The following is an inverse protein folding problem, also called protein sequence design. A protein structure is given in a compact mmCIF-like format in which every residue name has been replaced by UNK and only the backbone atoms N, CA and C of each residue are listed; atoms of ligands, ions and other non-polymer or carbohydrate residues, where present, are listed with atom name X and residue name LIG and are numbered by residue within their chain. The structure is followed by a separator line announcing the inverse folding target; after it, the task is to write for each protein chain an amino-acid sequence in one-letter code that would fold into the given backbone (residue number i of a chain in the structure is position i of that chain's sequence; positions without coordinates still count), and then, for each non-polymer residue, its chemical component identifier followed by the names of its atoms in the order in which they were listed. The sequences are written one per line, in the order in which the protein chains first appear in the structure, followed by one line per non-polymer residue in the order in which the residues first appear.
data_IF_059885282765
#
_entry.id   IF_059885282765
#
_cell.length_a   1.000
_cell.length_b   1.000
_cell.length_c   1.000
_cell.angle_alpha   90.00
_cell.angle_beta   90.00
_cell.angle_gamma   90.00
#
_symmetry.space_group_name_H-M   'P 1'
#
loop_
_entity.id
_entity.type
_entity.pdbx_description
1 polymer ?
#
# COMPACT_ATOMS: atom_id res chain seq x y z
N UNK A 1 -7.78 10.94 31.70
CA UNK A 1 -7.75 11.99 30.48
C UNK A 1 -7.60 11.48 29.20
N UNK A 2 -8.93 11.87 28.27
CA UNK A 2 -8.44 11.69 26.83
C UNK A 2 -7.15 12.26 26.22
N UNK A 3 -6.04 12.07 26.15
CA UNK A 3 -5.02 12.56 25.33
C UNK A 3 -5.19 12.91 24.11
N UNK A 4 -5.64 14.27 23.79
CA UNK A 4 -6.12 14.88 22.74
C UNK A 4 -4.62 14.77 21.73
N UNK A 5 -4.42 14.36 20.49
CA UNK A 5 -3.73 13.85 19.59
C UNK A 5 -3.26 15.22 18.92
N UNK A 6 -1.75 15.26 19.13
CA UNK A 6 -1.28 16.84 18.35
C UNK A 6 -2.15 16.89 17.08
N UNK A 7 -2.47 18.42 17.13
CA UNK A 7 -2.67 18.57 15.78
C UNK A 7 -2.05 18.69 15.04
N UNK A 8 -1.51 18.16 13.58
CA UNK A 8 -0.44 18.37 12.52
C UNK A 8 -0.64 20.00 12.37
N UNK A 9 -0.09 20.73 12.48
CA UNK A 9 0.10 22.18 11.75
C UNK A 9 -0.60 22.01 10.19
N UNK A 10 -1.20 23.04 10.49
CA UNK A 10 -2.47 23.34 9.13
C UNK A 10 -1.89 24.26 8.36
N UNK A 11 -0.39 24.03 7.89
CA UNK A 11 0.46 24.85 7.16
C UNK A 11 0.35 23.46 5.67
N UNK A 12 -0.04 23.89 4.13
CA UNK A 12 0.23 23.37 3.15
C UNK A 12 0.11 21.95 2.78
N UNK A 13 -1.01 21.20 3.55
CA UNK A 13 -1.38 19.70 3.44
C UNK A 13 -2.53 19.72 3.09
N UNK A 14 -2.64 19.91 1.13
CA UNK A 14 -3.77 18.81 0.55
C UNK A 14 -4.51 18.16 1.35
N UNK A 15 -5.98 17.94 2.00
CA UNK A 15 -6.38 17.06 2.91
C UNK A 15 -6.54 15.12 1.80
N UNK A 16 -6.46 14.62 2.51
CA UNK A 16 -6.65 13.32 1.55
C UNK A 16 -8.09 13.21 0.86
N UNK A 17 -9.13 13.43 1.04
CA UNK A 17 -10.05 13.76 0.31
C UNK A 17 -9.77 14.85 -1.09
N UNK A 18 -9.27 16.02 -0.97
CA UNK A 18 -8.97 16.90 -1.67
C UNK A 18 -8.31 16.40 -2.68
N UNK A 19 -6.72 15.27 -2.40
CA UNK A 19 -6.55 14.56 -3.27
C UNK A 19 -7.48 13.60 -3.88
N UNK A 20 -8.26 12.66 -3.26
CA UNK A 20 -8.84 12.06 -4.13
C UNK A 20 -9.78 12.87 -5.05
N UNK A 21 -10.37 13.93 -4.70
CA UNK A 21 -11.29 14.93 -5.68
C UNK A 21 -10.42 14.84 -6.90
N UNK A 22 -9.36 15.67 -6.66
CA UNK A 22 -8.55 15.96 -7.73
C UNK A 22 -7.77 14.68 -8.38
N UNK A 23 -7.69 13.73 -8.30
CA UNK A 23 -7.44 12.44 -8.96
C UNK A 23 -8.52 12.00 -9.48
N UNK A 24 -9.66 11.97 -9.05
CA UNK A 24 -11.20 11.96 -9.61
C UNK A 24 -11.30 13.06 -11.10
N UNK A 25 -10.58 13.83 -10.80
CA UNK A 25 -10.49 15.09 -12.35
C UNK A 25 -10.04 15.34 -12.98
N UNK A 26 -8.90 14.06 -13.05
CA UNK A 26 -7.46 14.00 -14.11
C UNK A 26 -8.58 13.39 -15.41
N UNK A 27 -8.55 14.13 -16.60
CA UNK A 27 -8.87 14.46 -17.65
C UNK A 27 -7.99 13.02 -18.56
N UNK A 28 -7.90 12.07 -18.51
CA UNK A 28 -6.61 11.37 -19.38
C UNK A 28 -7.11 11.97 -21.33
N UNK A 29 -5.99 11.98 -22.06
CA UNK A 29 -6.23 11.74 -23.58
C UNK A 29 -6.57 10.85 -23.81
N UNK A 30 -7.65 11.03 -24.65
CA UNK A 30 -7.96 10.16 -25.13
C UNK A 30 -7.12 9.57 -26.38
N UNK A 31 -6.43 8.49 -26.19
CA UNK A 31 -5.95 7.65 -27.17
C UNK A 31 -6.67 6.82 -28.38
N UNK A 32 -6.31 7.21 -29.64
CA UNK A 32 -6.52 6.44 -30.74
C UNK A 32 -6.02 5.09 -30.40
N UNK A 33 -6.84 3.89 -30.67
CA UNK A 33 -6.64 2.43 -30.85
C UNK A 33 -4.91 2.34 -31.28
N UNK A 34 -4.83 3.37 -32.29
CA UNK A 34 -3.85 2.88 -33.52
C UNK A 34 -2.35 3.32 -32.19
N UNK A 35 -2.62 4.54 -31.59
CA UNK A 35 -2.07 5.02 -30.64
C UNK A 35 -1.26 4.23 -29.50
N UNK A 36 -2.53 3.68 -28.88
CA UNK A 36 -2.19 2.96 -27.77
C UNK A 36 -1.15 1.77 -28.15
N UNK A 37 -1.81 0.80 -29.57
CA UNK A 37 -1.18 0.03 -30.70
C UNK A 37 0.55 -0.27 -30.31
N UNK A 38 0.65 1.48 -30.78
CA UNK A 38 1.65 1.58 -30.92
C UNK A 38 2.51 1.81 -29.45
N UNK A 39 2.22 2.53 -29.14
CA UNK A 39 2.57 2.70 -27.20
C UNK A 39 3.11 1.46 -26.42
N UNK A 40 1.63 0.59 -26.44
CA UNK A 40 2.26 -0.79 -25.92
C UNK A 40 3.42 -1.46 -27.09
N UNK A 41 3.41 -1.38 -27.94
CA UNK A 41 4.85 -2.08 -28.74
C UNK A 41 6.35 -1.51 -28.24
N UNK A 42 5.88 -0.37 -28.43
CA UNK A 42 7.15 0.72 -27.95
C UNK A 42 7.34 0.27 -26.37
N UNK A 43 7.07 0.02 -25.47
CA UNK A 43 7.07 -0.11 -23.78
C UNK A 43 7.58 -1.79 -24.09
N UNK A 44 6.96 -2.39 -25.00
CA UNK A 44 7.62 -4.09 -24.73
C UNK A 44 9.13 -3.87 -25.00
N UNK A 45 8.91 -3.22 -26.10
CA UNK A 45 10.68 -3.27 -27.09
C UNK A 45 11.64 -2.50 -25.70
N UNK A 46 11.06 -1.74 -25.08
CA UNK A 46 11.96 -1.13 -24.12
C UNK A 46 12.64 -1.80 -22.70
N UNK A 47 11.02 -2.51 -22.79
CA UNK A 47 11.83 -3.51 -21.32
C UNK A 47 12.26 -4.72 -21.63
N UNK A 48 12.32 -5.26 -23.13
CA UNK A 48 13.35 -6.08 -23.59
C UNK A 48 14.81 -5.60 -23.63
N UNK A 49 14.81 -4.42 -23.59
CA UNK A 49 15.97 -3.58 -24.31
C UNK A 49 16.86 -3.06 -23.38
N UNK A 50 15.73 -2.97 -22.13
CA UNK A 50 16.50 -2.30 -20.73
C UNK A 50 17.06 -3.83 -19.31
N UNK A 51 16.51 -4.83 -20.36
CA UNK A 51 16.51 -5.73 -18.65
C UNK A 51 14.97 -5.81 -17.99
N UNK A 52 14.50 -5.37 -17.89
CA UNK A 52 13.36 -5.10 -16.87
C UNK A 52 12.13 -6.07 -17.48
N UNK A 53 11.30 -6.09 -16.56
CA UNK A 53 10.25 -6.53 -16.23
C UNK A 53 8.97 -5.84 -15.78
N UNK A 54 7.46 -5.52 -16.33
CA UNK A 54 6.69 -4.80 -15.55
C UNK A 54 5.82 -5.40 -14.57
N UNK A 55 5.89 -5.39 -13.09
CA UNK A 55 4.63 -5.93 -12.29
C UNK A 55 3.65 -5.11 -12.57
N UNK A 56 2.71 -4.95 -12.24
CA UNK A 56 1.12 -4.47 -12.04
C UNK A 56 -0.08 -4.84 -11.59
N UNK A 57 -0.04 -4.22 -10.64
CA UNK A 57 -1.25 -3.86 -9.74
C UNK A 57 -2.50 -4.87 -10.25
N UNK A 58 -3.30 -5.12 -9.83
CA UNK A 58 -4.85 -6.05 -10.51
C UNK A 58 -5.41 -5.04 -10.12
N UNK A 59 -5.73 -3.62 -9.68
CA UNK A 59 -6.69 -2.35 -10.11
C UNK A 59 -6.15 -1.63 -10.99
N UNK A 60 -5.19 -1.40 -11.64
CA UNK A 60 -4.45 -0.20 -12.52
C UNK A 60 -4.86 -1.05 -13.75
N UNK A 61 -5.04 -0.31 -14.79
CA UNK A 61 -6.06 -0.50 -16.29
C UNK A 61 -5.86 -1.51 -17.18
N UNK A 62 -6.41 -2.42 -17.55
CA UNK A 62 -6.41 -3.94 -17.59
C UNK A 62 -5.46 -3.78 -19.00
N UNK A 63 -4.56 -2.77 -19.71
CA UNK A 63 -3.63 -2.62 -20.95
C UNK A 63 -2.11 -2.73 -20.24
N UNK A 64 -2.04 -2.01 -19.06
CA UNK A 64 -1.36 -2.27 -18.08
C UNK A 64 -0.81 -3.81 -17.82
N UNK A 65 -2.25 -4.75 -17.45
CA UNK A 65 -2.35 -5.77 -16.74
C UNK A 65 -1.73 -6.86 -18.20
N UNK A 66 -2.44 -6.78 -18.90
CA UNK A 66 -2.04 -7.29 -20.16
C UNK A 66 -0.61 -7.22 -20.65
N UNK A 67 0.03 -5.90 -20.78
CA UNK A 67 0.99 -5.93 -21.06
C UNK A 67 2.48 -6.58 -20.09
N UNK A 68 2.12 -6.03 -19.00
CA UNK A 68 2.71 -7.19 -17.76
C UNK A 68 2.86 -8.59 -18.45
N UNK A 69 1.88 -8.91 -18.41
CA UNK A 69 1.59 -10.82 -19.06
C UNK A 69 2.12 -11.25 -19.76
N UNK A 70 1.44 -10.27 -20.81
CA UNK A 70 2.51 -10.56 -22.58
C UNK A 70 4.40 -10.48 -22.80
N UNK A 71 4.76 -9.55 -21.68
CA UNK A 71 6.00 -9.21 -21.29
C UNK A 71 7.03 -10.18 -20.41
N UNK A 72 6.25 -10.97 -19.98
CA UNK A 72 7.10 -12.40 -18.96
C UNK A 72 6.85 -12.01 -17.46
N UNK A 73 5.80 -10.73 -17.06
CA UNK A 73 5.61 -9.96 -15.80
C UNK A 73 4.71 -10.90 -15.36
N UNK A 74 3.63 -9.72 -14.03
CA UNK A 74 3.18 -10.04 -13.53
C UNK A 74 1.91 -9.31 -13.38
N UNK A 75 0.74 -9.81 -12.91
CA UNK A 75 -0.11 -8.90 -12.08
C UNK A 75 -0.69 -9.89 -10.71
N UNK A 76 -0.66 -9.16 -10.03
CA UNK A 76 -1.01 -9.46 -8.29
C UNK A 76 -0.92 -8.47 -7.46
N UNK A 77 -1.32 -8.87 -6.58
CA UNK A 77 -1.30 -8.14 -5.05
C UNK A 77 -0.28 -7.73 -4.77
N UNK A 78 0.39 -6.27 -3.67
CA UNK A 78 1.49 -5.41 -3.65
C UNK A 78 2.82 -6.46 -3.15
N UNK A 79 2.46 -7.34 -2.57
CA UNK A 79 3.59 -8.47 -1.90
C UNK A 79 3.77 -9.63 -3.04
N UNK A 80 3.45 -10.07 -3.38
CA UNK A 80 3.45 -10.90 -4.52
C UNK A 80 4.27 -10.70 -5.61
N UNK A 81 3.86 -8.94 -5.90
CA UNK A 81 4.52 -8.11 -7.22
C UNK A 81 5.78 -8.16 -6.82
N UNK A 82 6.09 -7.57 -5.68
CA UNK A 82 7.74 -7.66 -5.04
C UNK A 82 8.45 -8.69 -4.80
N UNK A 83 7.96 -9.79 -4.33
CA UNK A 83 8.46 -11.17 -4.52
C UNK A 83 8.43 -11.79 -5.49
N UNK A 84 7.79 -11.76 -7.07
CA UNK A 84 7.98 -12.16 -8.31
C UNK A 84 9.24 -11.08 -8.82
N UNK A 85 9.28 -10.25 -8.45
CA UNK A 85 10.40 -8.45 -8.76
C UNK A 85 11.77 -9.37 -8.03
N UNK A 86 12.04 -9.76 -7.22
CA UNK A 86 12.86 -10.21 -6.39
C UNK A 86 12.99 -11.55 -6.84
N UNK A 87 12.61 -12.56 -7.78
CA UNK A 87 12.84 -13.68 -8.19
C UNK A 87 13.22 -13.91 -9.57
N UNK A 88 12.91 -13.13 -10.30
CA UNK A 88 12.75 -12.19 -11.63
C UNK A 88 14.31 -12.19 -11.80
N UNK A 89 14.55 -12.62 -12.87
CA UNK A 89 16.11 -12.17 -12.99
C UNK A 89 16.50 -11.11 -13.93
N UNK A 90 15.52 -10.30 -14.50
CA UNK A 90 15.95 -9.07 -14.46
C UNK A 90 16.47 -8.08 -13.71
N UNK A 91 17.38 -7.18 -13.98
CA UNK A 91 17.59 -5.78 -13.49
C UNK A 91 16.92 -5.02 -12.67
N UNK A 92 16.10 -4.77 -13.76
CA UNK A 92 15.09 -3.59 -13.29
C UNK A 92 13.31 -4.13 -13.24
N UNK A 93 12.95 -3.91 -12.19
CA UNK A 93 11.50 -3.61 -12.04
C UNK A 93 10.72 -2.84 -12.15
N UNK A 94 9.75 -2.56 -13.45
CA UNK A 94 8.59 -1.33 -13.52
C UNK A 94 6.97 -1.76 -13.06
N UNK A 95 7.41 -0.98 -11.69
CA UNK A 95 5.85 -1.23 -11.02
C UNK A 95 4.76 -0.21 -11.43
N UNK A 96 3.78 -0.85 -12.10
CA UNK A 96 2.72 -0.70 -12.21
C UNK A 96 1.87 -0.54 -10.77
N UNK A 97 1.54 0.39 -10.26
CA UNK A 97 1.32 0.80 -8.82
C UNK A 97 0.94 1.60 -8.43
N UNK A 98 0.78 1.87 -6.84
CA UNK A 98 1.31 3.26 -5.65
C UNK A 98 2.38 3.40 -5.23
N UNK A 99 3.38 4.41 -4.77
CA UNK A 99 4.27 4.21 -4.32
C UNK A 99 4.88 3.13 -3.58
N UNK A 100 3.91 3.46 -2.16
CA UNK A 100 4.79 2.25 -1.22
C UNK A 100 5.02 0.94 -1.84
N UNK A 101 4.39 0.46 -3.19
CA UNK A 101 4.64 -1.13 -3.92
C UNK A 101 5.96 -0.98 -4.35
N UNK A 102 6.43 -0.11 -5.15
CA UNK A 102 7.79 0.38 -5.46
C UNK A 102 8.72 0.37 -4.33
N UNK A 103 8.73 0.64 -3.13
CA UNK A 103 9.57 1.09 -2.45
C UNK A 103 9.49 -0.44 -1.56
N UNK A 104 8.66 -1.09 -1.48
CA UNK A 104 8.52 -2.18 -1.06
C UNK A 104 9.05 -3.29 -1.89
N UNK A 105 8.82 -3.53 -3.33
CA UNK A 105 9.56 -3.90 -4.40
C UNK A 105 11.25 -3.67 -3.95
N UNK A 106 11.76 -2.23 -3.50
CA UNK A 106 13.23 -2.29 -3.60
C UNK A 106 13.68 -2.24 -2.29
N UNK A 107 12.90 -2.58 -1.30
CA UNK A 107 13.24 -3.44 -0.21
C UNK A 107 13.85 -4.40 -0.05
N UNK A 108 12.85 -5.28 -0.76
CA UNK A 108 12.89 -6.93 -0.99
C UNK A 108 14.19 -7.04 -1.86
N UNK A 109 14.17 -6.11 -2.97
CA UNK A 109 15.25 -6.10 -3.91
C UNK A 109 16.30 -5.20 -3.87
N UNK A 110 17.87 -4.89 -3.16
CA UNK A 110 18.03 -3.77 -3.02
C UNK A 110 19.02 -3.75 -3.93
N UNK A 111 19.59 -4.50 -4.81
CA UNK A 111 20.30 -4.70 -5.69
C UNK A 111 20.00 -4.12 -7.22
N UNK A 112 18.39 -4.27 -7.14
CA UNK A 112 17.38 -4.33 -8.38
C UNK A 112 17.48 -2.71 -8.45
N UNK A 113 17.28 -2.18 -9.55
CA UNK A 113 16.42 -1.23 -10.05
C UNK A 113 15.28 -0.76 -9.88
N UNK A 114 14.51 -0.45 -9.52
CA UNK A 114 13.22 -0.17 -8.86
C UNK A 114 12.39 1.12 -9.68
N UNK A 115 11.21 1.00 -10.79
CA UNK A 115 10.88 2.29 -11.44
C UNK A 115 9.14 1.91 -11.56
N UNK A 116 8.72 3.32 -10.53
CA UNK A 116 7.45 3.32 -10.41
C UNK A 116 6.54 4.67 -11.55
N UNK A 117 5.64 3.66 -12.29
CA UNK A 117 5.06 3.82 -13.39
C UNK A 117 4.52 5.42 -13.32
N UNK A 118 3.80 5.69 -11.95
CA UNK A 118 3.22 6.81 -11.80
C UNK A 118 3.82 7.48 -10.34
N UNK A 119 5.03 8.15 -9.75
CA UNK A 119 5.29 8.13 -8.46
C UNK A 119 4.42 9.08 -7.87
N UNK A 120 3.53 9.95 -8.48
CA UNK A 120 2.82 10.65 -7.58
C UNK A 120 0.97 10.03 -7.30
N UNK A 121 1.18 8.42 -7.70
CA UNK A 121 -0.04 7.62 -7.12
C UNK A 121 0.25 6.96 -5.94
N UNK A 122 -0.90 7.69 -4.67
CA UNK A 122 -0.51 7.40 -3.25
C UNK A 122 -1.84 6.70 -2.74
N UNK A 123 -1.38 5.73 -1.47
CA UNK A 123 -2.31 5.47 -1.19
C UNK A 123 -2.95 6.24 0.06
N UNK A 124 -4.66 6.24 0.54
CA UNK A 124 -5.02 7.20 1.63
C UNK A 124 -4.70 6.26 3.09
N UNK A 125 -3.65 4.93 3.13
CA UNK A 125 -3.38 4.58 4.06
C UNK A 125 -1.96 5.12 4.35
N UNK A 126 -1.08 5.19 3.67
CA UNK A 126 -0.02 6.08 3.76
C UNK A 126 -0.37 7.15 3.94
N UNK A 127 -0.70 8.21 3.19
CA UNK A 127 -1.06 9.28 3.51
C UNK A 127 -1.66 9.44 4.57
N UNK A 128 -2.53 8.48 5.19
CA UNK A 128 -2.78 8.77 6.52
C UNK A 128 -2.00 8.21 7.36
N UNK A 129 -0.54 8.10 7.48
CA UNK A 129 0.14 7.65 8.55
C UNK A 129 1.73 8.24 7.96
N UNK A 130 1.92 9.70 8.45
CA UNK A 130 3.59 11.03 7.48
C UNK A 130 4.41 9.88 8.80
N UNK A 131 5.41 9.99 8.38
CA UNK A 131 6.25 9.53 8.71
C UNK A 131 6.89 10.03 9.72
N UNK A 132 6.80 11.38 10.13
CA UNK A 132 7.44 11.68 11.52
C UNK A 132 6.56 11.72 12.43
N UNK A 133 5.28 12.07 12.15
CA UNK A 133 4.19 12.14 12.89
C UNK A 133 4.15 10.66 13.76
N UNK A 134 4.21 9.55 12.86
CA UNK A 134 4.32 8.12 13.11
C UNK A 134 5.20 7.78 14.38
N UNK A 135 6.77 8.19 13.87
CA UNK A 135 8.01 7.77 14.34
C UNK A 135 7.80 8.91 15.66
N UNK A 136 7.11 10.48 16.28
CA UNK A 136 6.85 10.57 17.10
C UNK A 136 5.44 10.32 18.14
N UNK A 137 5.00 9.49 17.70
CA UNK A 137 3.90 8.22 18.28
C UNK A 137 4.30 7.39 18.68
N UNK A 138 5.52 6.71 18.00
CA UNK A 138 6.09 5.41 18.90
C UNK A 138 7.13 5.84 19.86
N UNK A 139 7.59 7.05 19.63
CA UNK A 139 8.72 7.09 20.75
C UNK A 139 7.84 7.52 21.95
N UNK A 140 6.48 7.34 21.85
CA UNK A 140 6.04 8.06 23.44
C UNK A 140 5.37 6.67 24.19
N UNK A 141 5.63 5.40 23.08
CA UNK A 141 5.34 4.01 23.58
C UNK A 141 6.34 3.27 23.50
N UNK A 142 8.00 3.55 24.12
CA UNK A 142 9.01 2.95 23.28
C UNK A 142 9.05 1.20 23.93
N UNK A 143 7.94 1.18 25.36
CA UNK A 143 7.79 -0.30 25.64
C UNK A 143 6.97 -1.45 24.54
N UNK A 144 6.58 -0.70 23.59
CA UNK A 144 5.87 -1.43 22.46
C UNK A 144 6.37 -1.81 21.18
N UNK A 145 6.10 -2.90 20.75
CA UNK A 145 6.39 -3.92 19.36
C UNK A 145 5.74 -3.06 18.85
N UNK A 146 6.16 -2.57 17.27
CA UNK A 146 5.98 -1.64 16.34
C UNK A 146 5.62 -2.82 14.95
N UNK A 147 3.89 -3.06 14.94
CA UNK A 147 3.75 -3.74 13.46
C UNK A 147 3.21 -2.45 12.86
N UNK A 148 3.52 -2.89 11.43
CA UNK A 148 2.46 -1.72 10.25
C UNK A 148 2.49 -3.04 9.04
N UNK A 149 0.70 -2.62 8.78
CA UNK A 149 0.52 -3.23 7.52
C UNK A 149 1.06 -2.51 6.35
N UNK A 150 1.55 -3.77 5.34
CA UNK A 150 2.34 -3.10 4.60
C UNK A 150 2.36 -1.47 3.69
N UNK A 151 0.93 -1.43 3.15
CA UNK A 151 0.26 -0.15 2.69
C UNK A 151 1.06 1.40 3.47
N UNK A 152 2.25 1.42 3.58
CA UNK A 152 2.65 2.65 4.17
C UNK A 152 3.97 2.62 3.65
N UNK A 153 4.84 4.02 3.55
CA UNK A 153 6.39 4.54 2.90
C UNK A 153 7.04 3.68 3.55
N UNK A 154 8.32 3.45 2.61
CA UNK A 154 9.98 3.02 3.63
C UNK A 154 10.32 3.81 4.52
N UNK A 155 9.64 4.34 4.65
CA UNK A 155 10.40 5.32 6.22
C UNK A 155 9.69 5.14 7.46
N UNK A 156 8.27 4.88 7.38
CA UNK A 156 7.07 3.92 8.08
C UNK A 156 7.89 2.96 8.29
N UNK A 157 7.93 1.99 7.82
CA UNK A 157 8.30 0.51 7.47
C UNK A 157 9.92 0.53 8.08
N UNK A 158 10.82 1.44 8.31
CA UNK A 158 11.97 1.75 8.94
C UNK A 158 11.75 1.63 10.46
N UNK A 159 10.76 1.91 10.77
CA UNK A 159 10.19 1.96 12.14
C UNK A 159 9.56 1.34 12.85
N UNK A 160 9.55 0.32 11.94
CA UNK A 160 8.52 -0.95 12.27
C UNK A 160 9.24 -2.15 12.81
N UNK A 161 8.87 -3.04 13.70
CA UNK A 161 10.30 -4.52 13.99
C UNK A 161 9.32 -5.36 12.79
N UNK A 162 7.61 -5.26 12.79
CA UNK A 162 7.07 -5.94 11.95
C UNK A 162 6.58 -5.51 10.66
N UNK A 163 6.48 -5.55 9.37
CA UNK A 163 5.39 -5.47 8.33
C UNK A 163 4.58 -6.69 7.94
N UNK A 164 3.43 -6.53 8.16
CA UNK A 164 2.58 -7.38 7.50
C UNK A 164 1.61 -7.50 6.73
N UNK A 165 1.06 -8.35 6.05
CA UNK A 165 -0.15 -8.11 5.04
C UNK A 165 -1.64 -8.54 5.75
N UNK A 166 -2.95 -8.44 5.44
CA UNK A 166 -3.68 -8.94 6.13
C UNK A 166 -3.95 -10.09 6.26
N UNK A 167 -3.29 -11.15 5.64
CA UNK A 167 -3.56 -12.51 5.76
C UNK A 167 -2.84 -13.02 6.65
N UNK A 168 -1.50 -12.48 7.03
CA UNK A 168 -0.77 -12.82 8.36
C UNK A 168 -0.97 -12.00 9.51
N UNK A 169 -1.92 -11.88 9.75
CA UNK A 169 -2.00 -9.82 10.77
C UNK A 169 -2.29 -10.45 12.05
N UNK A 170 -3.63 -11.83 11.74
CA UNK A 170 -4.15 -12.03 13.05
C UNK A 170 -3.07 -13.21 13.42
N UNK A 171 -2.67 -14.07 13.02
CA UNK A 171 -1.71 -15.23 13.56
C UNK A 171 -0.17 -14.53 14.29
N UNK A 172 0.07 -13.55 13.25
CA UNK A 172 1.53 -12.74 14.29
C UNK A 172 0.91 -12.15 15.42
N UNK A 173 0.05 -11.36 15.07
CA UNK A 173 -0.65 -10.45 16.55
C UNK A 173 -0.44 -11.43 17.73
N UNK A 174 -1.41 -12.79 17.42
CA UNK A 174 -1.61 -13.25 18.78
C UNK A 174 -0.37 -14.39 18.62
N UNK A 175 0.57 -14.65 17.51
CA UNK A 175 1.75 -15.50 18.54
C UNK A 175 2.72 -14.01 19.62
N UNK A 176 2.43 -12.95 19.27
CA UNK A 176 3.25 -11.91 19.79
C UNK A 176 2.56 -11.62 21.00
N UNK A 177 1.27 -11.51 21.50
CA UNK A 177 0.68 -11.38 22.50
C UNK A 177 0.37 -12.49 23.16
N UNK A 178 0.98 -14.01 22.67
CA UNK A 178 1.15 -15.18 23.71
C UNK A 178 2.52 -14.49 24.20
N UNK A 179 3.31 -14.12 23.66
CA UNK A 179 4.78 -13.81 24.08
C UNK A 179 4.63 -12.94 25.00
N UNK A 180 3.58 -11.88 25.13
CA UNK A 180 3.37 -11.31 26.56
C UNK A 180 4.02 -9.68 25.34
N UNK A 181 4.05 -9.58 24.58
CA UNK A 181 4.31 -7.96 24.02
C UNK A 181 2.85 -7.25 23.66
N UNK A 182 3.09 -6.30 23.95
CA UNK A 182 2.63 -5.07 24.10
C UNK A 182 2.59 -4.83 22.26
N UNK A 183 1.47 -4.03 21.97
CA UNK A 183 2.02 -3.54 20.32
C UNK A 183 0.91 -2.27 19.83
N UNK A 184 2.05 -1.87 19.10
CA UNK A 184 1.79 -0.73 17.99
C UNK A 184 1.28 -1.21 16.76
N UNK A 185 -0.21 -0.82 16.35
CA UNK A 185 -0.71 -0.96 14.57
C UNK A 185 -1.10 0.12 14.18
N UNK A 186 -0.57 0.29 12.64
CA UNK A 186 -0.02 1.25 11.90
C UNK A 186 -0.72 0.42 10.59
N UNK A 187 -1.22 1.49 9.83
CA UNK A 187 -1.56 2.25 9.44
C UNK A 187 -3.02 2.76 9.65
N UNK A 188 -3.90 0.92 9.24
CA UNK A 188 -5.74 1.45 9.66
C UNK A 188 -6.12 0.86 10.90
N UNK A 189 -6.52 1.55 10.69
CA UNK A 189 -7.77 1.47 12.74
C UNK A 189 -8.23 0.50 12.59
N UNK A 190 -9.18 0.48 11.44
CA UNK A 190 -10.28 -1.08 10.76
C UNK A 190 -9.75 -2.11 11.20
N UNK A 191 -8.57 -2.50 10.22
CA UNK A 191 -7.96 -3.74 10.36
C UNK A 191 -7.51 -4.09 11.79
N UNK A 192 -6.39 -2.61 12.52
CA UNK A 192 -5.88 -2.94 13.84
C UNK A 192 -7.26 -4.02 14.82
N UNK A 193 -8.30 -2.95 14.65
CA UNK A 193 -9.59 -3.22 15.57
C UNK A 193 -10.33 -4.67 14.91
N UNK A 194 -10.10 -4.94 13.99
CA UNK A 194 -10.35 -6.40 13.80
C UNK A 194 -9.13 -7.67 14.24
N UNK A 195 -8.25 -6.94 14.09
CA UNK A 195 -7.26 -7.82 14.49
C UNK A 195 -7.10 -7.56 16.01
N UNK A 196 -7.28 -6.76 16.73
CA UNK A 196 -7.38 -6.45 18.27
C UNK A 196 -8.84 -7.56 19.25
N UNK A 197 -9.83 -7.40 18.56
CA UNK A 197 -10.83 -8.16 18.77
C UNK A 197 -11.04 -9.50 18.36
N UNK A 198 -9.85 -10.08 17.47
CA UNK A 198 -9.98 -11.56 17.26
C UNK A 198 -8.76 -12.42 18.13
N UNK A 199 -7.99 -11.52 17.97
CA UNK A 199 -6.40 -11.95 19.09
C UNK A 199 -6.74 -11.66 20.92
N UNK A 200 -7.41 -10.65 21.04
CA UNK A 200 -7.85 -9.58 22.68
C UNK A 200 -6.60 -9.54 22.88
N UNK A 201 -4.86 -9.03 21.72
CA UNK A 201 -4.01 -8.34 22.21
C UNK A 201 -3.88 -7.09 22.63
N UNK A 202 -3.21 -6.36 23.71
CA UNK A 202 -3.48 -5.04 23.78
C UNK A 202 -2.25 -4.80 22.19
N UNK A 203 -2.88 -3.87 21.96
CA UNK A 203 -2.96 -3.36 20.55
C UNK A 203 -3.64 -1.97 21.10
N UNK A 204 -2.43 -1.18 20.12
CA UNK A 204 -2.93 0.18 20.42
C UNK A 204 -2.62 1.05 19.12
N UNK A 205 -3.75 1.06 18.66
CA UNK A 205 -3.58 1.78 16.95
C UNK A 205 -3.58 3.00 16.79
N UNK A 206 -2.96 3.05 15.33
CA UNK A 206 -2.86 4.36 14.71
C UNK A 206 -4.24 4.22 14.46
N UNK A 207 -4.27 6.12 14.33
CA UNK A 207 -6.17 6.69 14.03
C UNK A 207 -5.98 7.21 12.53
N UNK A 208 -5.48 6.23 11.63
CA UNK A 208 -5.23 5.93 10.21
C UNK A 208 -6.55 5.43 9.74
N UNK A 209 -6.80 5.79 8.51
CA UNK A 209 -7.98 4.85 7.46
C UNK A 209 -8.16 4.89 6.30
N UNK A 210 -8.54 3.71 5.58
CA UNK A 210 -8.51 3.88 4.08
C UNK A 210 -9.76 4.59 3.57
N UNK A 211 -10.11 5.34 2.62
CA UNK A 211 -10.83 6.21 2.42
C UNK A 211 -11.76 5.07 1.40
N UNK A 212 -11.12 4.05 1.15
CA UNK A 212 -12.05 2.90 0.50
C UNK A 212 -12.82 2.70 1.27
N UNK A 213 -12.16 2.35 2.34
CA UNK A 213 -12.91 1.34 3.60
C UNK A 213 -13.91 1.91 4.21
N UNK A 214 -14.00 3.22 4.28
CA UNK A 214 -15.02 3.74 4.86
C UNK A 214 -16.65 4.30 3.94
N UNK A 215 -16.50 3.77 3.05
CA UNK A 215 -17.29 3.70 2.15
C UNK A 215 -18.07 2.88 1.85
N UNK A 216 -17.49 1.81 2.80
CA UNK A 216 -18.16 0.07 2.93
C UNK A 216 -19.25 -0.03 4.38
N UNK A 217 -20.22 0.32 4.34
CA UNK A 217 -21.37 0.76 5.48
C UNK A 217 -22.15 -0.89 5.70
N UNK A 218 -21.80 -1.00 6.93
CA UNK A 218 -22.50 -2.73 6.85
C UNK A 218 -24.24 -2.50 6.58
N UNK A 219 -24.97 -1.63 7.12
CA UNK A 219 -26.07 -1.66 6.04
C UNK A 219 -26.51 -1.73 5.20
N UNK A 220 -25.68 -0.82 4.20
CA UNK A 220 -25.18 -0.88 2.06
C UNK A 220 -25.55 -2.70 2.28
N UNK A 221 -24.04 -3.46 2.92
CA UNK A 221 -23.75 -4.35 2.56
C UNK A 221 -24.66 -5.56 3.13
N UNK A 222 -24.98 -5.27 4.18
CA UNK A 222 -26.61 -5.87 4.53
C UNK A 222 -28.09 -6.06 3.46
N UNK A 223 -28.22 -5.04 3.55
CA UNK A 223 -29.41 -4.90 2.31
C UNK A 223 -28.99 -5.45 0.99
N UNK A 224 -27.72 -5.19 0.52
CA UNK A 224 -26.95 -6.25 -0.95
C UNK A 224 -27.66 -7.64 -0.63
N UNK A 225 -26.95 -8.01 0.35
CA UNK A 225 -26.86 -9.82 0.90
C UNK A 225 -28.31 -9.88 0.69
N UNK A 226 -29.47 -9.11 1.29
CA UNK A 226 -30.96 -9.68 1.09
C UNK A 226 -31.71 -9.16 -0.17
N UNK A 227 -30.95 -8.41 -1.27
CA UNK A 227 -31.76 -8.50 -2.34
C UNK A 227 -30.96 -9.37 -3.45
N UNK A 228 -30.15 -10.44 -3.05
CA UNK A 228 -29.39 -11.22 -3.82
C UNK A 228 -29.00 -12.86 -2.33
#
# INVERSE_FOLDING_TARGET
IPMRMPQLSQSDSISIADKARQARSVTHDTLTATERQSLRRQAAELLAREDAVLVAHYYVDSELQELAEETGGCVADSLEMARFGLTHPARTVVVAGVRFMGETAKILSPEKQVLVVEPQAECSLDLGCPAAAFSAFCDQHPERTVVVYANTSAEVKARADWVVTSSIAVDLVADLAAQGEKMIWAPDRYLGDYVKRQTGADLLLWDGSCIVHEEFKAEVLFNLKHQH
#
